data_IF_516101135000
#
_entry.id   IF_516101135000
#
_cell.length_a   1.000
_cell.length_b   1.000
_cell.length_c   1.000
_cell.angle_alpha   90.00
_cell.angle_beta   90.00
_cell.angle_gamma   90.00
#
_symmetry.space_group_name_H-M   'P 1'
#
loop_
_entity.id
_entity.type
_entity.pdbx_description
1 polymer ?
#
# COMPACT_ATOMS: atom_id res chain seq x y z
N UNK A 1 -9.11 -3.28 -0.32
CA UNK A 1 -7.94 -2.87 0.38
C UNK A 1 -7.87 -3.57 1.90
N UNK A 2 -8.66 -3.35 2.63
CA UNK A 2 -9.00 -3.72 4.44
C UNK A 2 -8.49 -5.07 4.05
N UNK A 3 -8.92 -6.56 3.17
CA UNK A 3 -8.67 -7.82 2.89
C UNK A 3 -7.72 -8.28 2.74
N UNK A 4 -7.05 -7.38 2.05
CA UNK A 4 -5.89 -7.64 1.49
C UNK A 4 -4.91 -7.39 2.62
N UNK A 5 -4.97 -5.79 3.47
CA UNK A 5 -3.83 -5.75 4.05
C UNK A 5 -4.05 -6.42 5.74
N UNK A 6 -4.94 -7.16 5.84
CA UNK A 6 -5.48 -8.36 6.85
C UNK A 6 -4.91 -9.49 6.43
N UNK A 7 -5.32 -9.60 5.26
CA UNK A 7 -4.46 -11.10 5.32
C UNK A 7 -2.76 -11.45 4.68
N UNK A 8 -2.38 -10.06 4.18
CA UNK A 8 -0.97 -10.28 4.69
C UNK A 8 -0.41 -10.10 5.66
N UNK A 9 -1.02 -9.48 6.81
CA UNK A 9 -0.51 -9.39 8.12
C UNK A 9 -0.68 -11.11 8.89
N UNK A 10 -2.04 -11.52 8.63
CA UNK A 10 -1.95 -12.87 9.23
C UNK A 10 -0.76 -14.00 8.26
N UNK A 11 -0.57 -13.65 6.92
CA UNK A 11 0.27 -14.77 6.76
C UNK A 11 1.76 -14.29 7.05
N UNK A 12 2.34 -13.69 7.69
CA UNK A 12 3.40 -13.28 8.73
C UNK A 12 2.93 -13.83 10.11
N UNK A 13 1.87 -13.60 10.66
CA UNK A 13 1.50 -14.22 12.00
C UNK A 13 1.59 -15.88 11.41
N UNK A 14 1.18 -16.47 10.54
CA UNK A 14 0.90 -17.90 10.43
C UNK A 14 2.16 -18.41 10.45
N UNK A 15 3.40 -18.20 9.43
CA UNK A 15 4.29 -18.25 8.79
C UNK A 15 5.30 -18.39 10.29
N UNK A 16 5.41 -17.14 11.65
CA UNK A 16 4.94 -17.24 12.72
C UNK A 16 5.29 -18.69 13.28
N UNK A 17 3.98 -18.64 13.92
CA UNK A 17 3.39 -20.19 14.27
C UNK A 17 3.70 -21.42 13.73
N UNK A 18 3.83 -21.45 12.27
CA UNK A 18 4.03 -23.05 12.00
C UNK A 18 5.63 -23.21 11.94
N UNK A 19 6.39 -21.90 11.24
CA UNK A 19 7.68 -22.18 10.86
C UNK A 19 8.49 -21.37 12.11
N UNK A 20 8.30 -20.93 12.75
CA UNK A 20 8.65 -20.23 13.45
C UNK A 20 9.32 -18.55 12.86
N UNK A 21 9.65 -18.48 11.42
CA UNK A 21 9.72 -17.38 10.80
C UNK A 21 8.70 -15.65 10.74
N UNK A 22 8.99 -14.90 10.97
CA UNK A 22 10.41 -14.06 11.40
C UNK A 22 10.89 -14.27 12.22
N UNK A 23 12.26 -14.50 12.74
CA UNK A 23 12.21 -14.15 13.80
C UNK A 23 12.38 -12.87 14.41
N UNK A 24 13.10 -12.01 13.36
CA UNK A 24 12.49 -10.34 13.57
C UNK A 24 11.52 -9.64 12.65
N UNK A 25 11.25 -8.36 12.99
CA UNK A 25 10.34 -7.84 11.45
C UNK A 25 10.91 -7.23 10.56
N UNK A 26 12.67 -7.13 10.79
CA UNK A 26 13.90 -6.73 9.63
C UNK A 26 14.10 -7.64 8.92
N UNK A 27 14.00 -8.80 9.11
CA UNK A 27 13.89 -9.97 8.58
C UNK A 27 13.81 -10.18 6.91
N UNK A 28 14.54 -10.36 6.15
CA UNK A 28 14.65 -10.23 4.71
C UNK A 28 13.29 -11.24 4.20
N UNK A 29 12.50 -10.55 3.30
CA UNK A 29 11.67 -11.80 2.71
C UNK A 29 11.63 -11.62 1.03
N UNK A 30 11.21 -11.94 -0.07
CA UNK A 30 11.10 -12.25 -1.06
C UNK A 30 9.60 -11.89 -1.51
N UNK A 31 9.01 -10.62 -1.64
CA UNK A 31 7.49 -10.53 -1.75
C UNK A 31 7.12 -11.16 -2.74
N UNK A 32 7.47 -10.72 -4.20
CA UNK A 32 7.08 -10.93 -5.18
C UNK A 32 8.29 -11.43 -6.38
N UNK A 33 7.67 -11.81 -7.66
CA UNK A 33 8.52 -12.23 -8.49
C UNK A 33 8.70 -11.59 -9.73
N UNK A 34 7.61 -10.67 -10.14
CA UNK A 34 6.75 -10.47 -10.87
C UNK A 34 6.67 -8.51 -11.04
N UNK A 35 7.39 -8.18 -11.80
CA UNK A 35 8.02 -8.32 -13.27
C UNK A 35 9.71 -8.52 -12.95
N UNK A 36 10.14 -8.25 -11.70
CA UNK A 36 11.53 -8.44 -10.78
C UNK A 36 11.38 -8.60 -9.52
N UNK A 37 12.31 -9.55 -8.81
CA UNK A 37 12.75 -9.67 -7.42
C UNK A 37 12.03 -8.44 -6.35
N UNK A 38 10.94 -8.93 -5.70
CA UNK A 38 10.51 -7.60 -4.82
C UNK A 38 11.58 -7.64 -3.57
N UNK A 39 12.69 -7.86 -3.06
CA UNK A 39 13.20 -7.71 -1.92
C UNK A 39 13.13 -6.48 -0.82
N UNK A 40 12.78 -7.35 0.44
CA UNK A 40 12.45 -6.39 1.29
C UNK A 40 12.49 -6.95 2.73
N UNK A 41 12.57 -5.88 3.71
CA UNK A 41 12.30 -6.53 5.15
C UNK A 41 10.39 -6.70 5.37
N UNK A 42 10.50 -7.39 6.10
CA UNK A 42 8.78 -7.74 6.31
C UNK A 42 8.18 -7.00 6.69
N UNK A 43 8.43 -5.85 7.87
CA UNK A 43 8.01 -4.78 8.41
C UNK A 43 7.20 -3.92 6.76
N UNK A 44 8.31 -3.67 5.77
CA UNK A 44 7.92 -2.65 4.37
C UNK A 44 6.79 -3.57 4.43
N UNK A 45 6.12 -4.04 3.74
CA UNK A 45 4.84 -4.70 3.46
C UNK A 45 3.74 -4.80 4.52
N UNK A 46 4.43 -4.89 5.94
CA UNK A 46 3.16 -4.39 6.91
C UNK A 46 2.99 -3.26 7.00
N UNK A 47 3.83 -2.18 6.59
CA UNK A 47 3.79 -0.76 6.91
C UNK A 47 2.73 -0.14 6.01
N UNK A 48 2.76 -0.62 4.70
CA UNK A 48 1.45 -0.65 3.75
C UNK A 48 0.46 -1.35 3.77
N UNK A 49 0.66 -2.39 4.18
CA UNK A 49 -0.93 -3.89 4.79
C UNK A 49 -1.34 -2.07 5.93
N UNK A 50 -0.74 -1.84 6.58
CA UNK A 50 -1.46 -0.45 7.49
C UNK A 50 -2.05 0.00 6.94
N UNK A 51 -0.94 1.08 5.88
CA UNK A 51 -1.71 2.38 5.12
C UNK A 51 -3.04 1.73 4.61
N UNK A 52 -3.59 0.41 3.70
CA UNK A 52 -3.81 0.25 2.78
C UNK A 52 -5.29 -0.25 3.99
N UNK A 53 -5.09 -0.79 5.21
CA UNK A 53 -6.19 -0.98 6.16
C UNK A 53 -7.07 0.55 6.72
N UNK A 54 -5.90 1.14 6.95
CA UNK A 54 -6.48 2.87 7.96
C UNK A 54 -7.24 3.50 6.33
N UNK A 55 -6.65 3.70 5.26
CA UNK A 55 -7.01 4.20 4.36
C UNK A 55 -8.55 3.58 3.84
N UNK A 56 -8.27 2.42 3.15
CA UNK A 56 -10.16 1.95 3.52
C UNK A 56 -11.02 1.65 4.18
N UNK A 57 -10.45 1.68 5.25
CA UNK A 57 -11.49 1.49 6.42
C UNK A 57 -12.07 3.24 6.30
N UNK A 58 -11.44 4.30 6.79
CA UNK A 58 -11.47 5.61 6.80
C UNK A 58 -12.47 6.00 5.22
N UNK A 59 -12.25 5.25 4.07
CA UNK A 59 -12.88 5.70 2.80
C UNK A 59 -14.36 4.86 3.33
N UNK A 60 -14.37 3.77 3.90
CA UNK A 60 -15.67 2.98 3.68
C UNK A 60 -16.15 3.72 4.83
N UNK A 61 -15.93 4.16 6.02
CA UNK A 61 -16.84 5.21 6.76
C UNK A 61 -17.35 6.35 5.70
N UNK A 62 -16.52 7.43 5.39
CA UNK A 62 -16.99 8.45 4.55
C UNK A 62 -18.07 7.95 3.24
N UNK A 63 -17.88 6.56 2.77
CA UNK A 63 -19.01 6.32 1.61
C UNK A 63 -20.38 6.18 2.22
N UNK A 64 -20.27 5.29 3.51
CA UNK A 64 -21.47 4.84 4.53
C UNK A 64 -22.15 6.36 4.74
N UNK A 65 -21.52 7.60 5.32
CA UNK A 65 -22.00 8.85 5.69
C UNK A 65 -22.71 9.71 4.24
N UNK A 66 -22.66 8.87 3.22
CA UNK A 66 -23.20 9.72 2.12
C UNK A 66 -21.36 10.48 1.31
N UNK A 67 -20.78 10.43 2.05
CA UNK A 67 -19.62 11.41 1.52
C UNK A 67 -19.09 10.35 -0.26
N UNK A 68 -18.55 11.30 -1.14
CA UNK A 68 -18.19 10.58 -2.17
C UNK A 68 -16.40 11.32 -2.39
N UNK A 69 -15.48 10.30 -2.46
CA UNK A 69 -14.24 10.59 -2.52
C UNK A 69 -13.85 10.98 -4.10
N UNK A 70 -13.67 12.38 -4.06
CA UNK A 70 -12.70 13.03 -5.32
C UNK A 70 -11.72 12.79 -5.09
N UNK A 71 -10.51 12.41 -6.16
CA UNK A 71 -9.24 12.44 -6.08
C UNK A 71 -8.91 13.47 -6.91
N UNK A 72 -8.01 14.59 -7.23
CA UNK A 72 -7.73 15.70 -7.75
C UNK A 72 -6.64 15.42 -8.50
N UNK A 73 -5.97 15.84 -9.40
CA UNK A 73 -5.05 15.21 -10.52
C UNK A 73 -4.06 15.32 -9.66
N UNK A 74 -3.66 16.39 -8.84
CA UNK A 74 -2.23 16.74 -8.36
C UNK A 74 -2.15 15.34 -7.08
N UNK A 75 -3.40 14.65 -6.07
CA UNK A 75 -3.45 13.50 -5.28
C UNK A 75 -3.18 12.40 -5.88
N UNK A 76 -3.59 11.89 -7.41
CA UNK A 76 -3.36 11.23 -8.47
C UNK A 76 -1.90 10.92 -8.66
N UNK A 77 -1.11 12.30 -8.91
CA UNK A 77 0.25 12.50 -9.36
C UNK A 77 1.06 12.04 -8.33
N UNK A 78 0.88 12.41 -7.15
CA UNK A 78 1.50 12.32 -5.74
C UNK A 78 1.44 10.52 -4.89
N UNK A 79 0.28 10.59 -5.26
CA UNK A 79 -0.14 8.68 -5.01
C UNK A 79 0.64 7.47 -5.70
N UNK A 80 0.45 7.92 -6.96
CA UNK A 80 1.57 7.69 -8.37
C UNK A 80 2.97 7.52 -8.16
N UNK A 81 3.26 8.48 -7.21
CA UNK A 81 4.74 9.11 -7.36
C UNK A 81 5.29 8.00 -5.76
N UNK A 82 4.54 8.04 -5.29
CA UNK A 82 4.54 7.36 -3.75
C UNK A 82 4.73 5.65 -3.58
N UNK A 83 3.89 5.37 -4.47
CA UNK A 83 3.86 3.66 -4.86
C UNK A 83 4.88 3.52 -6.13
N UNK A 84 5.39 4.49 -6.94
CA UNK A 84 6.02 3.82 -7.70
C UNK A 84 7.60 3.98 -6.53
N UNK A 85 8.29 5.63 -5.64
CA UNK A 85 9.02 4.76 -4.68
C UNK A 85 9.31 4.15 -4.12
N UNK A 86 8.16 3.38 -3.35
CA UNK A 86 8.22 1.49 -2.72
C UNK A 86 8.64 0.91 -3.61
N UNK A 87 7.88 0.92 -4.78
CA UNK A 87 8.08 0.01 -5.75
C UNK A 87 9.73 0.10 -5.88
N UNK A 88 9.95 1.04 -6.43
CA UNK A 88 11.64 1.03 -6.35
C UNK A 88 12.65 0.98 -5.51
N UNK A 89 12.22 1.01 -4.49
CA UNK A 89 12.47 0.72 -2.97
C UNK A 89 12.95 -0.76 -3.02
N UNK A 90 11.90 -1.77 -3.24
CA UNK A 90 12.02 -3.09 -3.44
C UNK A 90 12.42 -3.34 -4.43
N UNK A 91 12.66 -2.92 -5.62
CA UNK A 91 13.10 -3.57 -7.13
C UNK A 91 14.43 -2.82 -7.30
N UNK A 92 15.04 -2.23 -6.56
CA UNK A 92 16.25 -1.47 -6.87
C UNK A 92 17.47 -2.45 -7.06
N UNK A 93 17.50 -3.34 -6.04
CA UNK A 93 18.90 -4.48 -6.51
C UNK A 93 18.57 -4.99 -7.54
N UNK A 94 17.15 -5.42 -7.59
CA UNK A 94 17.32 -6.07 -9.58
C UNK A 94 17.14 -5.22 -10.99
N UNK A 95 17.11 -3.84 -10.11
CA UNK A 95 17.30 -2.77 -11.51
C UNK A 95 18.39 -2.64 -11.42
N UNK A 96 19.66 -2.89 -10.93
CA UNK A 96 21.07 -2.29 -10.62
C UNK A 96 22.36 -3.31 -11.46
N UNK A 97 20.90 -4.19 -11.74
CA UNK A 97 22.05 -5.41 -12.34
C UNK A 97 21.57 -5.92 -13.68
N UNK A 98 19.87 -4.97 -14.39
CA UNK A 98 19.82 -5.01 -15.46
C UNK A 98 20.93 -4.29 -16.75
N UNK A 99 20.95 -5.13 -17.47
CA UNK A 99 20.76 -6.47 -18.02
C UNK A 99 21.32 -7.45 -17.95
N UNK A 100 20.84 -8.79 -17.20
CA UNK A 100 21.69 -9.71 -16.38
C UNK A 100 20.99 -10.99 -17.11
N UNK A 101 21.68 -12.10 -17.22
CA UNK A 101 20.82 -13.55 -17.23
C UNK A 101 20.21 -13.40 -15.78
N UNK A 102 19.24 -14.55 -16.07
CA UNK A 102 18.18 -15.18 -14.99
C UNK A 102 18.63 -15.94 -13.82
N UNK A 103 19.70 -16.67 -14.63
CA UNK A 103 20.78 -17.58 -12.65
C UNK A 103 21.77 -16.13 -12.55
N UNK A 104 21.64 -15.17 -12.67
CA UNK A 104 22.70 -13.98 -11.99
C UNK A 104 21.49 -13.62 -10.68
N UNK A 105 20.33 -13.84 -11.49
CA UNK A 105 19.08 -12.41 -10.10
C UNK A 105 18.67 -13.65 -9.31
N UNK A 106 19.04 -15.08 -9.44
CA UNK A 106 18.31 -15.92 -8.56
C UNK A 106 19.42 -16.09 -7.51
N UNK A 107 20.45 -15.61 -7.51
CA UNK A 107 22.07 -15.60 -6.90
C UNK A 107 22.30 -14.38 -6.20
N UNK A 108 21.04 -13.43 -6.43
CA UNK A 108 21.31 -11.81 -5.43
C UNK A 108 21.27 -12.23 -4.24
N UNK A 109 22.27 -12.02 -3.45
CA UNK A 109 21.56 -12.03 -1.96
C UNK A 109 21.79 -9.81 -1.73
N UNK A 110 20.43 -9.84 -0.94
CA UNK A 110 19.37 -9.01 -0.91
C UNK A 110 20.84 -7.55 -0.32
N UNK A 111 20.85 -6.51 -0.73
CA UNK A 111 21.95 -5.04 -0.27
C UNK A 111 20.91 -4.35 1.01
N UNK A 112 21.74 -3.80 1.57
CA UNK A 112 20.45 -2.75 2.77
C UNK A 112 19.21 -2.27 2.15
N UNK A 113 18.37 -2.80 2.19
CA UNK A 113 17.06 -2.25 1.78
C UNK A 113 16.57 -0.38 1.17
N UNK A 114 16.79 0.14 1.27
CA UNK A 114 16.48 1.62 0.95
C UNK A 114 15.42 1.99 1.82
N UNK A 115 15.56 2.17 2.91
CA UNK A 115 14.68 3.23 3.87
C UNK A 115 14.45 3.97 3.77
N UNK A 116 15.20 5.06 3.19
CA UNK A 116 14.34 6.54 2.55
C UNK A 116 13.62 6.53 1.45
N UNK A 117 14.16 5.64 0.28
CA UNK A 117 12.86 6.06 -0.89
C UNK A 117 11.23 5.18 -0.32
N UNK A 118 11.86 4.02 0.67
CA UNK A 118 10.67 3.98 0.99
C UNK A 118 9.86 4.54 1.63
N UNK A 119 10.49 5.24 3.08
CA UNK A 119 9.84 6.03 3.92
C UNK A 119 8.86 7.36 3.32
N UNK A 120 9.82 7.60 2.18
CA UNK A 120 9.37 9.16 1.41
C UNK A 120 8.34 8.41 0.79
N UNK A 121 7.84 7.84 0.30
CA UNK A 121 7.01 7.04 -0.85
C UNK A 121 5.32 6.81 0.09
N UNK A 122 5.92 6.05 1.31
CA UNK A 122 4.84 5.34 2.42
C UNK A 122 4.28 7.40 3.03
N UNK A 123 5.38 7.94 3.32
CA UNK A 123 4.76 9.41 3.86
C UNK A 123 4.23 10.22 3.15
N UNK A 124 4.65 9.99 1.39
CA UNK A 124 3.47 10.85 0.44
C UNK A 124 2.18 10.42 0.64
N UNK A 125 2.01 8.83 0.34
CA UNK A 125 1.08 8.00 -0.06
C UNK A 125 -0.19 7.99 1.43
N UNK A 126 0.85 8.50 2.13
CA UNK A 126 -0.25 8.23 3.45
C UNK A 126 -0.35 9.87 3.43
N UNK A 127 0.02 10.80 3.25
CA UNK A 127 -0.30 12.18 3.48
C UNK A 127 -1.47 12.37 2.36
N UNK A 128 -1.42 12.45 1.10
CA UNK A 128 -2.38 11.66 0.05
C UNK A 128 -3.55 11.24 0.97
N UNK A 129 -3.64 10.14 1.40
CA UNK A 129 -5.02 9.34 1.99
C UNK A 129 -5.22 10.14 2.79
N UNK A 130 -4.54 11.02 4.30
CA UNK A 130 -4.82 12.05 4.89
C UNK A 130 -5.62 13.37 4.37
N UNK A 131 -4.90 13.71 3.21
CA UNK A 131 -5.38 14.88 2.75
C UNK A 131 -6.83 14.74 2.22
N UNK A 132 -7.16 13.62 1.35
CA UNK A 132 -8.63 13.29 0.52
C UNK A 132 -9.54 12.71 2.13
N UNK A 133 -9.08 12.78 3.25
CA UNK A 133 -9.95 12.20 4.07
C UNK A 133 -9.96 13.84 4.80
N UNK A 134 -9.56 14.96 4.43
CA UNK A 134 -10.09 16.48 4.67
C UNK A 134 -11.05 16.74 3.66
N UNK A 135 -10.85 16.74 2.49
CA UNK A 135 -11.56 17.13 1.27
C UNK A 135 -12.64 16.76 1.38
N UNK A 136 -13.03 15.51 1.51
CA UNK A 136 -14.40 14.85 1.08
C UNK A 136 -15.57 16.02 1.18
N UNK A 137 -16.40 15.82 0.26
CA UNK A 137 -17.95 16.45 -0.24
C UNK A 137 -18.69 16.07 0.76
N UNK A 138 -19.69 15.89 1.19
CA UNK A 138 -21.31 15.52 1.58
C UNK A 138 -21.95 15.66 0.23
N UNK A 139 -22.81 14.58 0.04
CA UNK A 139 -23.33 14.60 -1.10
C UNK A 139 -24.74 14.65 -0.63
N UNK A 140 -25.33 16.08 -0.49
CA UNK A 140 -26.93 16.10 -0.29
C UNK A 140 -27.36 15.39 -1.06
N UNK A 141 -28.22 14.67 -0.40
CA UNK A 141 -29.33 13.92 -1.20
C UNK A 141 -30.75 14.33 -1.30
N UNK A 142 -30.74 15.54 -1.78
CA UNK A 142 -31.93 16.09 -1.80
C UNK A 142 -33.20 15.65 -2.73
N UNK A 143 -33.40 14.34 -3.09
CA UNK A 143 -34.24 13.40 -3.89
C UNK A 143 -35.32 12.56 -3.17
N UNK A 144 -35.09 12.52 -1.84
CA UNK A 144 -36.07 11.41 -1.33
C UNK A 144 -37.74 12.25 -0.85
N UNK A 145 -37.53 13.86 -0.94
CA UNK A 145 -38.90 14.76 -0.53
C UNK A 145 -40.07 14.67 -1.53
N UNK A 146 -39.51 14.30 -2.73
CA UNK A 146 -40.36 14.55 -3.95
C UNK A 146 -41.66 13.09 -4.02
N UNK A 147 -41.02 12.06 -3.30
CA UNK A 147 -42.23 11.04 -3.48
C UNK A 147 -43.48 10.78 -2.58
N UNK A 148 -43.25 12.14 -1.72
CA UNK A 148 -44.45 11.78 -0.49
C UNK A 148 -45.34 13.24 -0.88
N UNK A 149 -45.34 13.86 -2.00
CA UNK A 149 -46.17 15.14 -2.18
C UNK A 149 -47.41 14.70 -3.23
N UNK A 150 -47.42 13.12 -3.68
CA UNK A 150 -48.19 12.81 -4.64
C UNK A 150 -49.46 11.49 -4.39
N UNK A 151 -49.17 11.46 -2.63
CA UNK A 151 -50.31 10.77 -2.18
C UNK A 151 -51.49 11.65 -1.25
#
# INVERSE_FOLDING_TARGET
MIAFGVWDIFYYLWLKVFIGWPKTLLDPDLLFLFPLPWWGPIIAPLLISLLMIIGGTLAGIRNDQGYVIRFRITEKIALLAGILAMLYAFMQDAISILPTDANLLSQLKPSQFNWQVFLVGLFLSGFVVWRIMRTTSYVSNKNSKSFFLIL
#
